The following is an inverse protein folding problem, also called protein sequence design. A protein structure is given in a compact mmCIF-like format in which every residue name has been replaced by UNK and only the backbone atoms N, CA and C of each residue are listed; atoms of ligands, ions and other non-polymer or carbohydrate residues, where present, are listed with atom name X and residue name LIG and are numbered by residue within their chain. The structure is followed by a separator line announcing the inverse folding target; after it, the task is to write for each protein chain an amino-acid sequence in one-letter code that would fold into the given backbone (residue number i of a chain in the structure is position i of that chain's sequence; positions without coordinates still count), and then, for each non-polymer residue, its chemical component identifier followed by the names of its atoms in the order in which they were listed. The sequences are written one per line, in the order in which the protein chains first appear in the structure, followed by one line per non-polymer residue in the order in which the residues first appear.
data_IF_147790980431
#
_entry.id   IF_147790980431
#
_cell.length_a   1.000
_cell.length_b   1.000
_cell.length_c   1.000
_cell.angle_alpha   90.00
_cell.angle_beta   90.00
_cell.angle_gamma   90.00
#
_symmetry.space_group_name_H-M   'P 1'
#
loop_
_entity.id
_entity.type
_entity.pdbx_description
1 polymer ?
#
# COMPACT_ATOMS: atom_id res chain seq x y z
N UNK A 1 -11.97 32.42 20.13
CA UNK A 1 -12.02 31.14 20.67
C UNK A 1 -13.07 30.41 20.45
N UNK A 2 -12.64 29.27 19.62
CA UNK A 2 -13.89 28.49 18.90
C UNK A 2 -14.31 27.64 19.64
N UNK A 3 -15.14 26.71 19.36
CA UNK A 3 -15.83 26.14 20.61
C UNK A 3 -15.39 24.60 19.83
N UNK A 4 -14.77 23.89 20.07
CA UNK A 4 -14.29 22.27 20.11
C UNK A 4 -15.48 21.65 20.13
N UNK A 5 -16.33 21.73 19.71
CA UNK A 5 -17.77 20.66 19.58
C UNK A 5 -18.52 20.99 18.59
N UNK A 6 -18.43 22.67 18.18
CA UNK A 6 -18.28 22.79 16.36
C UNK A 6 -18.24 21.15 15.42
N UNK A 7 -16.45 21.38 15.47
CA UNK A 7 -16.12 21.03 14.69
C UNK A 7 -16.26 19.26 14.56
N UNK A 8 -16.49 18.50 15.75
CA UNK A 8 -16.94 17.19 15.66
C UNK A 8 -18.41 16.80 14.85
N UNK A 9 -19.15 17.50 15.17
CA UNK A 9 -20.64 17.59 14.55
C UNK A 9 -20.31 17.86 12.97
N UNK A 10 -19.41 18.98 12.14
CA UNK A 10 -19.19 18.92 11.05
C UNK A 10 -19.02 17.70 9.89
N UNK A 11 -18.13 17.24 10.93
CA UNK A 11 -17.06 15.98 9.89
C UNK A 11 -18.27 15.00 9.93
N UNK A 12 -18.88 14.11 10.79
CA UNK A 12 -20.13 13.12 10.47
C UNK A 12 -20.94 13.67 9.50
N UNK A 13 -21.17 14.81 9.28
CA UNK A 13 -22.28 15.29 8.29
C UNK A 13 -21.76 14.87 6.94
N UNK A 14 -20.39 14.89 6.29
CA UNK A 14 -19.79 15.16 5.18
C UNK A 14 -19.77 13.02 5.30
N UNK A 15 -19.93 12.13 6.02
CA UNK A 15 -19.89 10.74 5.74
C UNK A 15 -21.23 9.90 4.84
N UNK A 16 -21.90 10.69 4.88
CA UNK A 16 -23.54 9.70 3.96
C UNK A 16 -23.83 11.06 2.61
N UNK A 17 -23.27 10.76 1.31
CA UNK A 17 -23.93 10.70 0.22
C UNK A 17 -22.93 10.17 -0.46
N UNK A 18 -23.06 8.99 -0.89
CA UNK A 18 -23.07 7.96 -2.24
C UNK A 18 -24.21 7.12 -2.35
N UNK A 19 -25.18 7.18 -2.69
CA UNK A 19 -26.38 6.78 -2.90
C UNK A 19 -26.09 6.14 -4.61
N UNK A 20 -25.79 4.96 -4.57
CA UNK A 20 -26.27 4.33 -5.90
C UNK A 20 -27.01 4.92 -7.39
N UNK A 21 -26.16 5.20 -8.10
CA UNK A 21 -26.96 5.11 -9.49
C UNK A 21 -26.79 3.38 -10.28
N UNK A 22 -27.70 2.70 -9.96
CA UNK A 22 -28.03 1.92 -10.84
C UNK A 22 -28.34 2.31 -12.52
N UNK A 23 -27.84 1.89 -13.25
CA UNK A 23 -28.26 2.43 -14.43
C UNK A 23 -28.47 1.29 -15.92
N UNK A 24 -29.49 0.66 -15.70
CA UNK A 24 -30.22 0.23 -17.02
C UNK A 24 -29.65 -0.73 -18.00
N UNK A 25 -30.71 -1.85 -17.37
CA UNK A 25 -30.76 -3.19 -18.25
C UNK A 25 -31.31 -2.85 -19.77
N UNK A 26 -30.15 -2.50 -20.84
CA UNK A 26 -30.54 -2.34 -21.81
C UNK A 26 -30.54 -4.11 -22.80
N UNK A 27 -31.52 -4.63 -23.01
CA UNK A 27 -31.72 -5.89 -23.78
C UNK A 27 -31.52 -4.97 -25.73
N UNK A 28 -30.77 -5.62 -26.26
CA UNK A 28 -30.93 -5.67 -27.31
C UNK A 28 -30.23 -6.94 -27.97
N UNK A 29 -31.19 -7.35 -28.27
CA UNK A 29 -30.97 -8.97 -28.81
C UNK A 29 -30.33 -8.98 -30.25
N UNK A 30 -29.15 -9.48 -30.56
CA UNK A 30 -28.26 -10.12 -32.02
C UNK A 30 -28.64 -8.55 -33.49
N UNK A 31 -26.81 -9.32 -34.09
CA UNK A 31 -26.65 -10.09 -35.07
C UNK A 31 -25.19 -9.62 -35.33
N UNK A 32 -24.64 -10.65 -36.09
CA UNK A 32 -23.59 -11.20 -36.49
C UNK A 32 -22.45 -9.91 -37.35
N UNK A 33 -21.08 -9.99 -36.84
CA UNK A 33 -20.20 -10.25 -38.13
C UNK A 33 -19.50 -8.70 -38.27
N UNK A 34 -18.18 -8.83 -38.33
CA UNK A 34 -17.20 -7.81 -39.29
C UNK A 34 -16.14 -7.36 -38.02
N UNK A 35 -14.62 -7.30 -38.37
CA UNK A 35 -13.69 -7.38 -39.04
C UNK A 35 -13.42 -5.87 -39.01
N UNK A 36 -12.60 -5.24 -37.76
CA UNK A 36 -12.56 -3.61 -37.64
C UNK A 36 -11.63 -3.53 -37.42
N UNK A 37 -10.01 -3.50 -37.05
CA UNK A 37 -9.09 -2.14 -36.60
C UNK A 37 -9.36 -1.05 -36.09
N UNK A 38 -9.14 -0.76 -35.09
CA UNK A 38 -8.64 1.14 -34.81
C UNK A 38 -8.13 1.08 -34.00
N UNK A 39 -7.43 1.88 -33.78
CA UNK A 39 -6.42 2.64 -32.60
C UNK A 39 -7.59 3.63 -31.86
N UNK A 40 -7.62 3.73 -30.44
CA UNK A 40 -8.32 4.71 -29.54
C UNK A 40 -8.19 4.37 -28.12
N UNK A 41 -7.71 5.52 -28.05
CA UNK A 41 -7.07 5.68 -26.13
C UNK A 41 -8.32 5.96 -25.15
N UNK A 42 -7.91 5.97 -23.89
CA UNK A 42 -8.48 6.09 -23.30
C UNK A 42 -9.19 5.03 -21.91
N UNK A 43 -8.26 4.88 -21.11
CA UNK A 43 -8.88 4.15 -19.96
C UNK A 43 -8.26 4.72 -18.96
N UNK A 44 -9.62 5.55 -18.22
CA UNK A 44 -9.77 6.03 -17.03
C UNK A 44 -9.46 5.72 -15.84
N UNK A 45 -8.52 5.94 -15.25
CA UNK A 45 -8.11 4.56 -14.20
C UNK A 45 -8.78 5.38 -12.85
N UNK A 46 -10.09 4.66 -12.67
CA UNK A 46 -10.49 4.29 -11.67
C UNK A 46 -10.83 3.01 -11.45
N UNK A 47 -9.65 1.72 -11.42
CA UNK A 47 -9.65 0.73 -11.24
C UNK A 47 -9.32 0.46 -9.43
N UNK A 48 -10.51 0.63 -8.85
CA UNK A 48 -10.17 -0.55 -7.77
C UNK A 48 -9.92 -1.84 -8.28
N UNK A 49 -8.74 -2.02 -8.49
CA UNK A 49 -8.64 -3.56 -8.85
C UNK A 49 -8.13 -4.50 -7.74
N UNK A 50 -9.13 -5.39 -7.61
CA UNK A 50 -9.24 -6.78 -6.85
C UNK A 50 -8.91 -7.47 -7.04
N UNK A 51 -7.09 -7.35 -7.45
CA UNK A 51 -6.39 -7.83 -7.67
C UNK A 51 -4.70 -7.62 -6.75
N UNK A 52 -3.83 -8.92 -6.96
CA UNK A 52 -3.16 -8.36 -5.85
C UNK A 52 -1.77 -7.09 -6.07
N UNK A 53 -2.47 -6.78 -6.55
CA UNK A 53 -1.53 -5.34 -7.24
C UNK A 53 -0.18 -5.64 -8.27
N UNK A 54 -0.22 -6.64 -9.09
CA UNK A 54 0.92 -6.64 -9.70
C UNK A 54 0.25 -6.51 -11.26
N UNK A 55 -0.27 -6.26 -11.53
CA UNK A 55 -0.97 -5.48 -13.00
C UNK A 55 -0.66 -4.20 -13.22
N UNK A 56 -0.47 -3.66 -12.05
CA UNK A 56 0.13 -1.84 -12.07
C UNK A 56 0.98 -1.99 -12.89
N UNK A 57 1.18 -1.12 -13.79
CA UNK A 57 1.90 -0.17 -15.25
C UNK A 57 3.81 0.08 -14.34
N UNK A 58 3.36 0.74 -12.96
CA UNK A 58 4.67 0.59 -12.28
C UNK A 58 5.30 -0.65 -11.61
N UNK A 59 4.76 -1.64 -10.94
CA UNK A 59 5.13 -2.94 -10.42
C UNK A 59 6.24 -3.52 -10.70
N UNK A 60 6.90 -3.52 -11.94
CA UNK A 60 7.84 -4.32 -12.66
C UNK A 60 9.17 -3.08 -12.22
N UNK A 61 8.63 -1.70 -11.49
CA UNK A 61 9.47 -0.90 -10.92
C UNK A 61 10.10 -1.13 -9.45
N UNK A 62 8.95 -1.45 -8.37
CA UNK A 62 9.40 -1.65 -7.15
C UNK A 62 10.56 -3.31 -7.19
N UNK A 63 10.63 -4.32 -7.99
CA UNK A 63 11.51 -5.59 -8.29
C UNK A 63 12.48 -4.90 -8.24
N UNK A 64 13.25 -5.56 -6.99
CA UNK A 64 14.94 -4.80 -7.20
C UNK A 64 15.53 -4.81 -5.60
N UNK A 65 17.00 -4.07 -5.43
CA UNK A 65 17.19 -3.90 -4.25
C UNK A 65 17.34 -1.87 -4.28
N UNK A 66 16.90 -1.80 -2.94
CA UNK A 66 16.62 -0.40 -2.82
C UNK A 66 17.13 -0.15 -1.57
N UNK A 67 18.81 0.61 -1.87
CA UNK A 67 19.92 0.96 -0.66
C UNK A 67 19.09 2.06 -0.05
N UNK A 68 19.42 2.42 1.52
CA UNK A 68 19.12 3.10 1.87
C UNK A 68 20.31 4.20 2.03
N UNK A 69 19.60 5.99 2.09
CA UNK A 69 20.40 6.52 1.90
C UNK A 69 21.24 7.01 3.22
N UNK A 70 20.47 6.72 4.22
CA UNK A 70 21.40 7.34 5.43
C UNK A 70 22.88 7.50 6.04
N UNK A 71 23.31 8.14 6.12
CA UNK A 71 24.61 7.83 6.20
C UNK A 71 25.22 7.45 7.18
N UNK A 72 24.69 7.33 8.17
CA UNK A 72 24.52 6.46 9.93
C UNK A 72 24.23 4.93 9.54
N UNK A 73 23.40 4.81 8.73
CA UNK A 73 23.35 3.19 8.14
C UNK A 73 23.73 2.82 6.81
N UNK A 74 24.59 2.84 6.52
CA UNK A 74 25.21 3.22 4.97
C UNK A 74 24.57 0.98 4.30
N UNK A 75 24.20 0.57 5.57
CA UNK A 75 24.46 -0.96 4.94
C UNK A 75 22.76 -1.01 4.90
N UNK A 76 21.91 -0.26 5.31
CA UNK A 76 20.23 -0.60 5.54
C UNK A 76 19.55 -0.53 3.61
N UNK A 77 19.01 -1.64 3.58
CA UNK A 77 18.95 -2.23 2.15
C UNK A 77 17.23 -2.84 2.33
N UNK A 78 16.20 -2.49 1.48
CA UNK A 78 15.12 -3.28 1.15
C UNK A 78 14.66 -3.85 -0.13
N UNK A 79 14.99 -4.91 -0.38
CA UNK A 79 14.66 -6.33 -1.31
C UNK A 79 13.34 -6.68 -1.67
N UNK A 80 12.87 -6.31 -2.68
CA UNK A 80 11.43 -6.98 -3.27
C UNK A 80 12.04 -7.89 -4.56
N UNK A 81 11.23 -9.06 -3.97
CA UNK A 81 11.77 -10.38 -5.65
C UNK A 81 10.44 -10.68 -6.31
N UNK A 82 9.35 -9.56 -5.81
CA UNK A 82 8.11 -9.90 -6.62
C UNK A 82 7.01 -10.73 -5.85
N UNK A 83 7.64 -11.91 -4.59
CA UNK A 83 7.03 -12.13 -3.93
C UNK A 83 7.50 -11.83 -2.24
N UNK A 84 8.56 -12.38 -1.99
CA UNK A 84 9.08 -11.86 -0.29
C UNK A 84 9.59 -10.53 -0.67
N UNK A 85 9.35 -9.17 0.38
CA UNK A 85 9.75 -8.18 1.02
C UNK A 85 11.04 -8.43 2.11
N UNK A 86 12.36 -8.07 1.89
CA UNK A 86 13.06 -8.46 3.10
C UNK A 86 13.72 -6.89 3.44
N UNK A 87 14.32 -6.67 4.40
CA UNK A 87 15.04 -5.83 5.15
C UNK A 87 16.03 -6.05 5.90
N UNK A 88 17.31 -5.43 5.04
CA UNK A 88 18.66 -5.49 5.63
C UNK A 88 19.53 -4.89 5.80
N UNK A 89 20.76 -4.80 6.79
CA UNK A 89 21.62 -5.73 6.58
C UNK A 89 21.49 -6.80 7.98
N UNK A 90 21.19 -7.96 7.48
CA UNK A 90 20.24 -9.43 7.87
C UNK A 90 18.69 -9.21 8.14
N UNK A 91 18.04 -10.37 8.64
CA UNK A 91 16.72 -9.93 8.65
C UNK A 91 16.06 -9.91 9.74
N UNK A 92 16.00 -7.92 9.87
CA UNK A 92 14.94 -7.42 10.55
C UNK A 92 14.07 -7.92 10.90
N UNK A 93 13.37 -8.51 9.64
CA UNK A 93 11.97 -9.02 9.43
C UNK A 93 12.16 -9.29 7.75
N UNK A 94 11.41 -10.11 7.58
CA UNK A 94 11.08 -10.70 5.91
C UNK A 94 9.47 -11.16 5.65
N UNK A 95 8.56 -10.53 4.97
CA UNK A 95 7.13 -10.51 5.01
C UNK A 95 7.06 -11.13 3.55
N UNK A 96 6.36 -12.30 3.39
CA UNK A 96 5.69 -12.45 1.82
C UNK A 96 4.49 -11.55 1.36
N UNK A 97 4.59 -10.83 0.61
CA UNK A 97 3.66 -10.15 0.08
C UNK A 97 2.56 -10.52 -0.56
N UNK A 98 1.34 -10.22 -0.10
CA UNK A 98 -0.36 -10.90 -0.43
C UNK A 98 -0.66 -10.23 -0.90
N UNK A 99 -0.55 -8.47 -1.00
CA UNK A 99 -1.06 -7.73 -1.76
C UNK A 99 -0.29 -6.41 -1.59
N UNK A 100 -0.34 -5.65 -2.77
CA UNK A 100 0.40 -4.30 -3.01
C UNK A 100 -1.43 -3.35 -3.82
N UNK A 101 -1.03 -2.52 -2.29
CA UNK A 101 -2.41 -1.63 -2.67
C UNK A 101 -1.60 -0.14 -3.02
N UNK A 102 -1.97 0.18 -4.60
CA UNK A 102 -1.42 1.63 -4.98
C UNK A 102 -2.36 2.55 -4.76
N UNK A 103 -2.23 3.72 -3.82
CA UNK A 103 -2.74 4.56 -3.87
C UNK A 103 -2.57 5.72 -5.00
N UNK A 104 -1.47 5.81 -5.75
CA UNK A 104 -1.22 6.69 -7.02
C UNK A 104 -0.20 5.54 -7.85
N UNK A 105 0.08 6.26 -9.05
CA UNK A 105 1.07 5.91 -9.76
C UNK A 105 2.77 5.28 -8.65
N UNK A 106 2.82 6.37 -7.96
CA UNK A 106 4.07 6.45 -7.22
C UNK A 106 4.12 5.47 -6.07
N UNK A 107 2.96 5.47 -5.32
CA UNK A 107 2.58 5.12 -3.98
C UNK A 107 1.81 4.39 -3.65
N UNK A 108 2.15 3.91 -2.47
CA UNK A 108 1.14 2.40 -1.94
C UNK A 108 1.87 1.87 -0.63
N UNK A 109 1.28 0.44 -0.37
CA UNK A 109 1.17 -0.31 0.43
C UNK A 109 1.80 -1.90 0.25
N UNK A 110 2.62 -2.45 0.55
CA UNK A 110 3.41 -4.18 0.55
C UNK A 110 2.07 -4.16 1.97
N UNK A 111 1.28 -5.07 1.68
CA UNK A 111 0.42 -5.96 2.98
C UNK A 111 0.80 -7.54 2.98
N UNK A 112 1.17 -7.74 4.04
CA UNK A 112 2.01 -9.49 4.07
C UNK A 112 2.16 -9.81 5.14
N UNK A 113 2.87 -11.27 5.38
CA UNK A 113 2.49 -11.87 6.50
C UNK A 113 4.26 -12.15 7.14
N UNK A 114 4.65 -11.98 8.11
CA UNK A 114 5.86 -12.30 8.42
C UNK A 114 6.37 -13.79 8.43
N UNK A 115 7.12 -13.83 7.45
CA UNK A 115 7.97 -15.13 7.67
C UNK A 115 9.01 -15.32 8.43
N UNK A 116 10.00 -13.95 8.77
CA UNK A 116 11.01 -13.67 9.78
C UNK A 116 10.39 -12.67 10.58
N UNK A 117 11.13 -12.54 11.75
CA UNK A 117 10.79 -11.24 12.35
C UNK A 117 12.18 -11.30 13.67
N UNK A 118 12.67 -10.72 14.19
CA UNK A 118 13.29 -10.21 15.51
C UNK A 118 12.29 -10.76 16.50
N UNK A 119 10.85 -10.55 16.11
CA UNK A 119 10.31 -10.79 17.60
C UNK A 119 9.27 -11.81 16.70
N UNK A 120 9.90 -12.99 17.65
CA UNK A 120 8.91 -14.80 16.94
C UNK A 120 7.62 -14.44 16.98
N UNK A 121 7.18 -13.85 17.81
CA UNK A 121 5.83 -13.47 18.16
C UNK A 121 4.85 -12.90 17.43
N UNK A 122 5.65 -11.96 16.31
CA UNK A 122 4.91 -11.47 15.30
C UNK A 122 5.10 -12.67 13.95
N UNK A 123 6.44 -13.66 14.04
CA UNK A 123 5.87 -14.73 12.40
C UNK A 123 4.71 -15.65 12.62
N UNK A 124 4.09 -15.29 11.22
CA UNK A 124 2.72 -16.12 11.05
C UNK A 124 1.54 -14.87 11.06
N UNK A 125 2.07 -13.11 11.63
CA UNK A 125 1.01 -12.24 11.76
C UNK A 125 1.44 -11.71 10.50
N UNK A 126 0.05 -10.46 10.46
CA UNK A 126 0.18 -9.31 8.92
C UNK A 126 1.01 -8.31 9.65
N UNK A 127 1.20 -7.35 8.52
CA UNK A 127 2.17 -6.22 8.39
C UNK A 127 2.17 -5.23 7.17
N UNK A 128 2.24 -4.41 7.47
CA UNK A 128 2.37 -3.27 6.17
C UNK A 128 3.63 -2.06 6.25
N UNK A 129 3.93 -2.22 5.10
CA UNK A 129 5.31 -1.46 4.49
C UNK A 129 4.41 -0.33 3.22
N UNK A 130 4.70 0.75 3.74
CA UNK A 130 4.40 2.09 2.65
C UNK A 130 5.50 2.32 1.92
N UNK A 131 5.23 2.52 0.86
CA UNK A 131 6.66 3.36 -0.22
C UNK A 131 5.47 4.75 -0.95
N UNK A 132 6.53 5.33 -1.21
CA UNK A 132 6.24 6.81 -1.92
C UNK A 132 7.55 7.11 -2.72
N UNK A 133 6.83 7.73 -4.13
CA UNK A 133 8.15 8.74 -4.79
C UNK A 133 8.51 7.43 -5.81
N UNK A 134 7.98 6.53 -5.68
CA UNK A 134 8.59 5.67 -6.83
C UNK A 134 8.97 5.98 -7.97
N UNK A 135 9.80 6.10 -8.30
CA UNK A 135 10.79 6.61 -9.98
C UNK A 135 11.94 4.98 -10.39
N UNK A 136 11.92 5.05 -11.42
CA UNK A 136 12.77 4.23 -12.12
C UNK A 136 14.62 4.11 -11.17
N UNK A 137 14.68 4.98 -10.26
CA UNK A 137 15.97 4.85 -9.44
C UNK A 137 15.87 5.21 -8.17
N UNK A 138 14.55 5.83 -7.65
CA UNK A 138 14.31 6.46 -6.15
C UNK A 138 12.95 5.88 -5.69
N UNK A 139 12.85 5.35 -4.04
CA UNK A 139 11.80 5.81 -3.79
C UNK A 139 11.82 6.26 -1.93
N UNK A 140 10.61 6.02 -1.57
CA UNK A 140 11.12 6.27 -0.44
C UNK A 140 10.27 4.49 0.94
N UNK A 141 10.71 4.12 1.70
CA UNK A 141 9.79 3.34 2.22
C UNK A 141 9.73 3.26 3.17
N UNK A 142 8.35 3.06 4.11
CA UNK A 142 8.32 2.83 6.22
C UNK A 142 7.34 1.59 6.21
N UNK A 143 8.54 1.40 7.23
CA UNK A 143 7.61 0.23 7.78
C UNK A 143 6.65 0.59 8.78
N UNK A 144 5.54 -0.07 8.87
CA UNK A 144 4.33 0.23 10.28
C UNK A 144 4.41 0.03 11.63
N UNK A 145 4.74 1.28 12.29
CA UNK A 145 4.50 1.37 13.62
C UNK A 145 3.07 1.89 14.17
N UNK A 146 2.61 0.62 14.60
CA UNK A 146 1.08 1.15 15.21
C UNK A 146 1.25 1.90 16.96
N UNK A 147 1.23 3.52 16.98
CA UNK A 147 1.51 4.09 17.95
C UNK A 147 2.06 5.33 17.47
N UNK A 148 1.28 5.83 17.78
CA UNK A 148 1.78 7.44 18.06
C UNK A 148 3.44 7.75 18.93
N UNK A 149 4.05 8.14 18.26
CA UNK A 149 5.19 8.45 19.21
C UNK A 149 5.12 9.20 20.54
N UNK A 150 5.44 7.98 21.41
CA UNK A 150 5.42 7.78 22.68
C UNK A 150 3.96 7.19 23.46
N UNK A 151 3.06 6.40 22.75
CA UNK A 151 1.98 5.76 23.29
C UNK A 151 2.46 4.08 23.30
N UNK A 152 3.19 3.34 23.97
CA UNK A 152 2.84 2.13 24.05
C UNK A 152 1.63 1.49 23.84
N UNK A 153 1.42 1.20 22.73
CA UNK A 153 0.16 0.33 22.09
C UNK A 153 0.81 -0.90 21.13
N UNK A 154 1.09 -1.50 22.05
CA UNK A 154 1.13 -3.62 21.42
C UNK A 154 0.18 -3.63 19.98
N UNK A 155 1.25 -3.40 18.71
CA UNK A 155 0.59 -3.66 17.41
C UNK A 155 1.70 -3.35 16.24
N UNK A 156 3.03 -4.25 16.37
CA UNK A 156 3.50 -4.14 14.57
C UNK A 156 2.79 -4.72 14.09
N UNK A 157 2.02 -5.86 14.21
CA UNK A 157 0.93 -6.98 13.67
C UNK A 157 -0.34 -6.70 13.50
N UNK A 158 -1.17 -7.75 12.92
CA UNK A 158 -2.52 -7.92 12.89
C UNK A 158 -2.52 -9.36 12.49
N UNK A 159 -3.94 -9.81 13.04
CA UNK A 159 -4.01 -11.08 13.40
C UNK A 159 -4.82 -11.78 11.48
N UNK A 160 -4.94 -10.99 11.17
CA UNK A 160 -5.53 -10.87 9.38
C UNK A 160 -4.86 -10.40 8.73
N UNK A 161 -5.11 -9.99 7.21
CA UNK A 161 -4.90 -9.71 6.00
C UNK A 161 -5.92 -7.93 6.12
N UNK A 162 -7.13 -8.42 5.94
CA UNK A 162 -8.16 -7.40 6.03
C UNK A 162 -7.73 -6.41 7.53
N UNK A 163 -7.23 -7.40 8.65
CA UNK A 163 -7.37 -5.84 10.11
C UNK A 163 -5.92 -4.79 9.63
N UNK A 164 -4.73 -5.84 8.96
CA UNK A 164 -3.70 -4.95 9.11
C UNK A 164 -3.93 -4.22 7.83
N UNK A 165 -5.22 -3.85 6.78
CA UNK A 165 -5.22 -2.67 6.16
C UNK A 165 -6.15 -1.91 6.50
N UNK A 166 -6.78 -2.28 7.85
CA UNK A 166 -7.51 -1.19 8.53
C UNK A 166 -6.48 -0.49 9.62
N UNK A 167 -5.68 -1.40 10.38
CA UNK A 167 -5.13 -0.29 11.14
C UNK A 167 -3.60 0.09 10.66
N UNK A 168 -3.11 -0.63 9.92
CA UNK A 168 -2.11 0.07 9.03
C UNK A 168 -2.37 1.41 7.95
N UNK A 169 -2.98 2.28 8.29
CA UNK A 169 -3.01 3.61 7.20
C UNK A 169 -2.51 4.92 7.76
N UNK A 170 -2.21 5.56 6.53
CA UNK A 170 -1.87 6.84 6.70
C UNK A 170 -1.76 7.57 8.04
N UNK A 171 -3.79 7.90 7.86
CA UNK A 171 -4.49 8.02 8.46
C UNK A 171 -4.22 8.02 10.79
N UNK A 172 -3.99 6.52 10.67
CA UNK A 172 -3.34 5.97 11.82
C UNK A 172 -1.85 6.69 12.51
N UNK A 173 -1.30 7.09 11.50
CA UNK A 173 -0.11 7.81 11.62
C UNK A 173 0.99 6.56 11.62
N UNK A 174 0.60 5.05 10.69
CA UNK A 174 1.50 4.24 10.76
C UNK A 174 2.68 4.33 10.70
N UNK A 175 2.85 4.98 9.10
CA UNK A 175 3.95 5.18 8.65
C UNK A 175 4.79 6.55 8.84
N UNK A 176 5.42 6.42 9.93
CA UNK A 176 6.18 7.64 10.43
C UNK A 176 7.72 8.26 10.06
N UNK A 177 8.72 7.08 9.40
CA UNK A 177 9.51 7.15 9.19
C UNK A 177 10.10 6.69 8.42
N UNK A 178 10.68 7.33 7.37
CA UNK A 178 10.94 6.89 5.62
C UNK A 178 12.25 7.12 5.66
N UNK A 179 12.92 5.89 5.19
CA UNK A 179 13.93 5.72 4.54
C UNK A 179 14.41 6.34 3.10
N UNK A 180 14.64 7.60 2.59
CA UNK A 180 14.88 7.53 1.32
C UNK A 180 15.69 6.49 0.45
N UNK A 181 15.51 5.81 -0.27
CA UNK A 181 16.00 4.78 -1.25
C UNK A 181 16.46 4.99 -2.47
N UNK A 182 17.98 4.11 -2.92
CA UNK A 182 18.12 4.34 -4.57
C UNK A 182 18.34 2.79 -4.68
N UNK A 183 17.84 2.58 -6.08
CA UNK A 183 18.07 1.24 -7.29
C UNK A 183 19.38 0.90 -6.86
N UNK A 184 19.87 -0.28 -6.67
CA UNK A 184 20.91 -0.72 -6.54
C UNK A 184 21.18 -1.05 -8.23
#
# INVERSE_FOLDING_TARGET
MFNKKLYITIITIISILMLSISCGNSITDSTNGGNGENNGGNISGDGTSSGDGKDHKNYSLLIGTWQGQDPKNPKEAYRFDGINFYADPGPTYTIEVLEISWTTDTEGFFYGKYLQSWDDKSIGKYYAISFKGLTETTLSISGALNGTHGVSQSGWTADTLEEAKKIFTIAAGSFAQYTDCKKK
#
